data_IF_482857614271
#
_entry.id   IF_482857614271
#
_cell.length_a   1.000
_cell.length_b   1.000
_cell.length_c   1.000
_cell.angle_alpha   90.00
_cell.angle_beta   90.00
_cell.angle_gamma   90.00
#
_symmetry.space_group_name_H-M   'P 1'
#
loop_
_entity.id
_entity.type
_entity.pdbx_description
1 polymer ?
#
# COMPACT_ATOMS: atom_id res chain seq x y z
N UNK A 1 -51.51 -41.82 -29.65
CA UNK A 1 -49.90 -42.19 -29.24
C UNK A 1 -48.91 -41.01 -29.16
N UNK A 2 -48.48 -40.26 -28.66
CA UNK A 2 -47.85 -40.42 -27.93
C UNK A 2 -47.42 -39.54 -27.11
N UNK A 3 -47.41 -39.09 -25.96
CA UNK A 3 -47.31 -37.82 -24.98
C UNK A 3 -45.40 -37.63 -24.90
N UNK A 4 -44.57 -36.61 -24.78
CA UNK A 4 -43.72 -36.41 -23.94
C UNK A 4 -43.58 -34.88 -24.52
N UNK A 5 -43.57 -33.95 -22.97
CA UNK A 5 -42.96 -33.44 -21.82
C UNK A 5 -41.81 -33.54 -21.73
N UNK A 6 -41.84 -31.46 -22.22
CA UNK A 6 -40.56 -30.97 -20.99
C UNK A 6 -39.48 -31.56 -20.60
N UNK A 7 -38.48 -31.53 -20.36
CA UNK A 7 -37.59 -30.34 -19.57
C UNK A 7 -36.09 -29.92 -20.02
N UNK A 8 -36.32 -28.43 -19.90
CA UNK A 8 -35.24 -27.18 -20.06
C UNK A 8 -34.40 -27.56 -18.27
N UNK A 9 -33.00 -27.91 -18.95
CA UNK A 9 -32.51 -27.99 -17.62
C UNK A 9 -31.36 -26.25 -18.15
N UNK A 10 -31.94 -25.60 -17.47
CA UNK A 10 -31.20 -24.14 -17.17
C UNK A 10 -29.58 -25.07 -16.23
N UNK A 11 -28.85 -24.95 -16.79
CA UNK A 11 -27.42 -25.22 -15.46
C UNK A 11 -27.20 -23.73 -15.02
N UNK A 12 -27.98 -23.56 -13.59
CA UNK A 12 -27.28 -22.42 -12.58
C UNK A 12 -25.30 -22.71 -12.06
N UNK A 13 -24.95 -22.50 -13.75
CA UNK A 13 -23.12 -22.35 -12.56
C UNK A 13 -23.27 -21.18 -11.15
N UNK A 14 -23.74 -21.45 -10.53
CA UNK A 14 -23.34 -20.58 -9.32
C UNK A 14 -22.01 -20.76 -8.98
N UNK A 15 -21.01 -20.03 -9.63
CA UNK A 15 -19.75 -19.18 -10.02
C UNK A 15 -19.65 -18.83 -8.01
N UNK A 16 -19.27 -19.96 -7.48
CA UNK A 16 -19.08 -19.58 -5.90
C UNK A 16 -17.91 -18.35 -6.19
N UNK A 17 -17.91 -17.55 -5.67
CA UNK A 17 -17.29 -16.13 -5.53
C UNK A 17 -16.27 -16.25 -4.57
N UNK A 18 -14.97 -16.92 -4.74
CA UNK A 18 -14.05 -17.45 -4.07
C UNK A 18 -13.41 -15.96 -3.43
N UNK A 19 -13.79 -15.32 -2.53
CA UNK A 19 -13.19 -14.18 -2.05
C UNK A 19 -11.93 -14.12 -2.04
N UNK A 20 -11.58 -13.60 -2.94
CA UNK A 20 -9.89 -13.60 -3.35
C UNK A 20 -9.24 -13.19 -1.38
N UNK A 21 -8.99 -14.20 -1.43
CA UNK A 21 -7.60 -13.82 -0.23
C UNK A 21 -6.09 -13.19 0.02
N UNK A 22 -5.80 -13.06 -1.32
CA UNK A 22 -5.01 -12.02 -1.65
C UNK A 22 -5.26 -10.66 -1.73
N UNK A 23 -6.41 -9.62 -1.44
CA UNK A 23 -6.97 -8.06 -2.06
C UNK A 23 -7.22 -7.13 -0.46
N UNK A 24 -6.39 -8.13 0.66
CA UNK A 24 -6.64 -8.09 2.19
C UNK A 24 -6.02 -6.29 2.61
N UNK A 25 -4.37 -6.48 2.42
CA UNK A 25 -3.61 -5.35 2.53
C UNK A 25 -3.47 -4.29 1.47
N UNK A 26 -3.64 -3.29 1.96
CA UNK A 26 -3.25 -2.26 0.86
C UNK A 26 -1.47 -1.89 0.57
N UNK A 27 -0.82 -1.52 -0.44
CA UNK A 27 0.28 -1.11 -0.35
C UNK A 27 0.93 -0.16 -0.70
N UNK A 28 1.96 0.31 0.12
CA UNK A 28 2.53 1.55 0.08
C UNK A 28 3.41 1.67 -0.81
N UNK A 29 3.68 2.58 -1.88
CA UNK A 29 4.19 2.96 -3.27
C UNK A 29 4.83 4.31 -3.08
N UNK A 30 6.33 4.49 -3.19
CA UNK A 30 6.92 5.94 -3.73
C UNK A 30 7.53 6.04 -4.92
N UNK A 31 7.27 7.07 -5.53
CA UNK A 31 7.40 7.43 -7.31
C UNK A 31 8.70 8.63 -6.68
N UNK A 32 9.73 9.03 -8.02
CA UNK A 32 9.83 9.84 -8.58
C UNK A 32 9.99 10.03 -9.73
N UNK A 33 9.38 11.21 -9.96
CA UNK A 33 8.98 11.87 -11.53
C UNK A 33 8.19 10.62 -12.25
N UNK A 34 7.09 10.37 -11.21
CA UNK A 34 5.92 9.27 -11.78
C UNK A 34 6.06 7.92 -12.22
N UNK A 35 7.68 7.46 -12.06
CA UNK A 35 8.61 6.01 -12.20
C UNK A 35 8.08 5.66 -10.86
N UNK A 36 7.76 4.49 -10.38
CA UNK A 36 8.06 3.95 -9.50
C UNK A 36 9.22 3.33 -8.49
N UNK A 37 9.54 3.74 -7.34
CA UNK A 37 11.05 3.28 -6.87
C UNK A 37 11.07 1.49 -6.09
N UNK A 38 12.18 1.02 -6.62
CA UNK A 38 11.99 -0.27 -6.36
C UNK A 38 12.41 -0.74 -4.84
N UNK A 39 11.98 -1.54 -4.38
CA UNK A 39 12.44 -1.59 -3.34
C UNK A 39 13.92 -2.14 -2.74
N UNK A 40 14.87 -2.86 -3.91
CA UNK A 40 15.96 -3.41 -3.78
C UNK A 40 16.68 -2.44 -4.13
N UNK A 41 16.42 -0.96 -4.34
CA UNK A 41 17.21 0.48 -3.64
C UNK A 41 17.16 1.70 -5.01
N UNK A 42 17.37 2.43 -4.36
CA UNK A 42 17.45 3.87 -5.56
C UNK A 42 18.41 4.75 -4.90
N UNK A 43 18.39 5.94 -5.49
CA UNK A 43 19.14 7.37 -5.06
C UNK A 43 18.52 7.88 -4.41
N UNK A 44 18.10 8.72 -3.19
CA UNK A 44 18.09 9.61 -2.93
C UNK A 44 17.43 10.90 -3.30
N UNK A 45 16.37 11.27 -3.45
CA UNK A 45 15.57 12.16 -3.92
C UNK A 45 15.14 13.46 -2.71
N UNK A 46 15.33 14.71 -3.72
CA UNK A 46 14.88 15.74 -2.52
C UNK A 46 12.64 15.61 -2.49
N UNK A 47 12.62 14.98 -3.57
CA UNK A 47 11.10 14.96 -3.16
C UNK A 47 10.87 13.47 -3.97
N UNK A 48 10.30 13.16 -3.51
CA UNK A 48 8.91 11.66 -3.73
C UNK A 48 7.76 11.78 -3.32
N UNK A 49 6.98 11.43 -4.47
CA UNK A 49 5.25 10.89 -4.50
C UNK A 49 5.13 9.83 -3.22
N UNK A 50 4.48 9.97 -2.27
CA UNK A 50 3.62 8.46 -1.93
C UNK A 50 2.40 8.40 -2.06
N UNK A 51 2.18 6.83 -2.53
CA UNK A 51 0.56 6.75 -2.78
C UNK A 51 0.38 4.91 -2.19
N UNK A 52 -0.56 4.75 -1.69
CA UNK A 52 -1.32 3.93 -1.54
C UNK A 52 -2.54 3.10 -2.34
N UNK A 53 -1.90 1.78 -2.78
CA UNK A 53 -2.41 1.23 -3.80
C UNK A 53 -3.26 -0.15 -3.70
N UNK A 54 -3.75 -0.87 -4.26
CA UNK A 54 -4.37 -2.22 -3.76
C UNK A 54 -3.28 -3.14 -4.05
N UNK A 55 -3.11 -4.36 -3.17
CA UNK A 55 -1.79 -5.45 -3.67
C UNK A 55 -1.66 -5.75 -5.00
N UNK A 56 -0.64 -6.23 -5.96
CA UNK A 56 -0.64 -6.15 -6.88
C UNK A 56 -1.97 -7.37 -7.40
N UNK A 57 -2.08 -8.57 -6.72
CA UNK A 57 -2.81 -9.70 -6.66
C UNK A 57 -4.05 -9.41 -6.58
N UNK A 58 -4.78 -8.29 -6.22
CA UNK A 58 -5.45 -8.02 -6.31
C UNK A 58 -6.40 -7.68 -7.34
N UNK A 59 -7.52 -8.51 -8.04
CA UNK A 59 -8.43 -8.02 -9.51
C UNK A 59 -9.19 -7.10 -8.81
N UNK A 60 -10.03 -6.57 -8.00
CA UNK A 60 -10.58 -5.24 -7.95
C UNK A 60 -9.83 -4.23 -7.26
N UNK A 61 -9.56 -3.31 -8.06
CA UNK A 61 -8.89 -2.14 -7.67
C UNK A 61 -9.83 -1.19 -6.79
N UNK A 62 -9.00 -1.14 -5.86
CA UNK A 62 -9.49 0.05 -4.93
C UNK A 62 -8.70 1.30 -4.30
N UNK A 63 -9.65 2.47 -4.16
CA UNK A 63 -8.79 3.42 -4.15
C UNK A 63 -8.79 3.81 -2.36
N UNK A 64 -7.21 4.56 -2.25
CA UNK A 64 -6.87 4.67 -0.72
C UNK A 64 -6.60 6.13 -1.05
N UNK A 65 -6.86 6.57 0.51
CA UNK A 65 -5.92 7.83 1.09
C UNK A 65 -5.74 7.47 2.63
N UNK A 66 -4.07 8.54 2.62
CA UNK A 66 -3.90 8.76 3.69
C UNK A 66 -4.07 9.99 4.42
N UNK A 67 -4.31 9.86 6.11
CA UNK A 67 -4.05 11.53 6.26
C UNK A 67 -2.87 11.81 7.13
N UNK A 68 -1.87 11.08 7.45
CA UNK A 68 -0.74 11.11 8.15
C UNK A 68 0.04 9.71 7.54
N UNK A 69 1.74 9.69 7.34
CA UNK A 69 2.47 9.07 7.34
C UNK A 69 3.70 9.04 7.75
N UNK A 70 4.56 8.15 8.65
CA UNK A 70 5.86 8.23 9.06
C UNK A 70 6.86 7.95 8.21
N UNK A 71 7.86 8.95 8.22
CA UNK A 71 9.19 8.82 7.03
C UNK A 71 10.94 8.59 7.98
N UNK A 72 11.48 7.93 7.51
CA UNK A 72 12.56 7.86 9.09
C UNK A 72 13.81 7.20 7.96
N UNK A 73 15.00 8.14 8.14
CA UNK A 73 16.41 7.35 7.38
C UNK A 73 16.85 6.99 8.47
N UNK A 74 17.21 5.21 8.39
CA UNK A 74 17.75 4.20 8.84
C UNK A 74 19.15 3.50 8.34
N UNK A 75 20.06 3.68 9.67
CA UNK A 75 21.24 3.18 9.45
C UNK A 75 21.56 2.10 10.42
N UNK A 76 21.75 1.18 9.60
CA UNK A 76 21.59 -0.53 10.53
C UNK A 76 20.28 -0.85 10.87
N UNK A 77 20.00 -0.54 12.11
CA UNK A 77 18.75 -0.50 13.10
C UNK A 77 18.42 0.63 13.63
N UNK A 78 18.73 2.15 13.18
CA UNK A 78 18.61 3.03 14.10
C UNK A 78 18.33 4.05 12.97
N UNK A 79 17.29 4.83 13.57
CA UNK A 79 17.05 6.14 12.68
C UNK A 79 18.32 7.17 13.00
N UNK A 80 18.60 7.45 12.28
CA UNK A 80 19.65 8.94 11.92
C UNK A 80 18.96 10.26 12.33
N UNK A 81 17.52 10.42 12.02
CA UNK A 81 16.58 11.61 12.26
C UNK A 81 15.83 11.18 13.40
N UNK A 82 15.08 12.29 14.01
CA UNK A 82 13.84 11.97 14.38
C UNK A 82 12.68 11.75 13.21
N UNK A 83 11.59 10.57 13.32
CA UNK A 83 11.07 10.54 12.21
C UNK A 83 10.11 11.14 12.08
N UNK A 84 10.12 12.18 10.68
CA UNK A 84 9.34 12.47 10.22
C UNK A 84 7.67 12.03 9.88
N UNK A 85 6.82 13.25 10.42
CA UNK A 85 5.38 12.95 10.13
C UNK A 85 5.00 14.05 9.04
N UNK A 86 4.15 13.37 7.71
CA UNK A 86 3.96 13.67 6.67
C UNK A 86 2.47 13.10 6.39
N UNK A 87 1.55 14.72 5.50
CA UNK A 87 0.06 14.67 5.64
C UNK A 87 -0.39 15.26 4.29
N UNK A 88 0.61 15.06 3.22
CA UNK A 88 0.46 15.68 2.12
C UNK A 88 1.46 13.88 1.03
N UNK A 89 1.12 14.07 -0.07
CA UNK A 89 1.42 12.73 -0.74
C UNK A 89 2.81 13.16 -1.51
N UNK A 90 3.18 14.28 -2.03
CA UNK A 90 4.22 14.80 -1.96
C UNK A 90 5.26 15.03 -0.76
N UNK A 91 6.22 14.35 -0.78
CA UNK A 91 7.13 14.61 0.94
C UNK A 91 8.86 14.92 0.18
N UNK A 92 9.14 16.12 1.27
CA UNK A 92 10.28 16.66 1.21
C UNK A 92 11.02 15.40 1.70
N UNK A 93 12.63 15.22 1.11
CA UNK A 93 13.79 14.68 1.87
C UNK A 93 14.52 15.27 1.97
N UNK A 94 14.96 16.37 1.62
CA UNK A 94 16.21 17.37 1.37
C UNK A 94 16.79 17.69 2.67
N UNK A 95 16.14 17.46 3.94
CA UNK A 95 16.90 16.98 5.11
C UNK A 95 17.51 15.94 5.46
N UNK A 96 17.13 14.81 5.27
CA UNK A 96 17.38 13.33 5.00
C UNK A 96 19.23 13.64 3.84
N UNK A 97 19.27 14.35 2.99
CA UNK A 97 20.59 14.05 2.17
C UNK A 97 21.57 14.34 2.54
N UNK A 98 22.21 15.51 3.63
CA UNK A 98 23.34 15.11 3.93
C UNK A 98 23.68 14.33 4.52
N UNK A 99 22.62 13.87 5.28
CA UNK A 99 23.03 12.36 6.01
C UNK A 99 23.45 10.92 5.61
N UNK A 100 22.45 11.28 4.78
CA UNK A 100 22.58 10.14 3.86
C UNK A 100 23.56 9.30 3.08
N UNK A 101 23.81 8.01 3.10
CA UNK A 101 24.96 6.88 2.91
C UNK A 101 24.44 6.26 1.98
N UNK A 102 25.06 4.98 1.07
CA UNK A 102 25.15 4.14 0.07
C UNK A 102 24.82 3.13 1.05
N UNK A 103 23.63 2.26 1.44
CA UNK A 103 23.30 1.36 2.11
C UNK A 103 22.18 1.59 3.27
N UNK A 104 21.85 2.85 3.58
CA UNK A 104 21.56 3.63 4.49
C UNK A 104 19.58 3.17 4.09
N UNK A 105 18.75 3.59 4.39
CA UNK A 105 17.24 3.01 4.31
C UNK A 105 15.97 4.26 4.68
N UNK A 106 15.40 4.41 3.50
CA UNK A 106 14.03 4.73 3.79
C UNK A 106 13.03 4.17 4.06
N UNK A 107 12.29 4.65 5.57
CA UNK A 107 11.67 3.58 5.68
C UNK A 107 10.40 4.49 5.76
N UNK A 108 9.06 3.72 5.08
CA UNK A 108 7.46 4.62 5.37
C UNK A 108 6.72 4.24 5.68
N UNK A 109 5.99 4.54 6.74
CA UNK A 109 5.01 3.60 7.18
C UNK A 109 3.89 4.63 7.45
N UNK A 110 2.30 3.84 7.07
CA UNK A 110 1.22 4.19 6.77
C UNK A 110 0.81 3.68 8.15
N UNK A 111 0.14 4.31 9.35
CA UNK A 111 -0.92 3.28 10.50
C UNK A 111 -1.88 3.31 10.05
N UNK A 112 -2.95 2.12 10.15
CA UNK A 112 -3.91 1.59 9.28
C UNK A 112 -4.96 2.56 9.57
N UNK A 113 -5.14 3.67 11.12
CA UNK A 113 -6.03 4.45 11.57
C UNK A 113 -5.63 5.34 10.76
N UNK A 114 -4.72 6.20 10.04
CA UNK A 114 -4.21 6.94 8.75
C UNK A 114 -4.79 6.97 7.95
N UNK A 115 -5.25 5.18 7.42
CA UNK A 115 -6.15 4.89 5.94
C UNK A 115 -7.80 5.28 5.99
N UNK A 116 -7.88 5.77 4.80
CA UNK A 116 -9.23 5.68 4.17
C UNK A 116 -9.54 5.63 3.20
N UNK A 117 -10.89 4.21 2.62
CA UNK A 117 -11.00 3.79 1.44
C UNK A 117 -12.04 4.53 0.74
N UNK A 118 -11.40 4.72 -0.31
CA UNK A 118 -12.09 5.82 -0.86
C UNK A 118 -12.81 4.85 -2.33
N UNK A 119 -14.64 4.64 -1.74
CA UNK A 119 -15.09 3.63 -2.62
C UNK A 119 -15.53 4.22 -4.47
N UNK A 120 -15.96 4.03 -5.04
CA UNK A 120 -16.26 4.67 -7.17
C UNK A 120 -17.34 5.46 -6.02
N UNK A 121 -18.32 5.83 -5.96
CA UNK A 121 -19.35 7.08 -5.68
C UNK A 121 -19.16 8.10 -4.45
N UNK A 122 -17.55 7.74 -4.17
CA UNK A 122 -16.35 9.40 -3.81
C UNK A 122 -16.75 8.77 -1.85
N UNK A 123 -17.76 7.98 -1.91
CA UNK A 123 -18.03 7.63 -0.20
C UNK A 123 -16.18 7.48 0.75
N UNK A 124 -16.07 8.15 1.80
CA UNK A 124 -14.97 8.19 2.34
C UNK A 124 -15.55 6.81 3.80
N UNK A 125 -14.74 5.62 4.16
CA UNK A 125 -14.60 4.89 5.27
C UNK A 125 -13.45 4.55 5.44
N UNK A 126 -13.11 4.67 6.64
CA UNK A 126 -11.73 4.04 7.47
C UNK A 126 -11.59 3.00 6.94
N UNK A 127 -10.28 2.57 7.00
CA UNK A 127 -9.74 0.95 6.18
C UNK A 127 -10.17 0.05 7.63
N UNK A 128 -10.81 -1.18 6.91
CA UNK A 128 -11.13 -2.18 8.15
C UNK A 128 -9.39 -2.89 8.46
N UNK A 129 -9.25 -2.32 10.06
CA UNK A 129 -8.10 -2.67 9.99
C UNK A 129 -8.37 -4.38 10.19
N UNK A 130 -7.23 -5.29 9.76
CA UNK A 130 -7.13 -6.54 9.58
C UNK A 130 -7.02 -7.67 10.90
N UNK A 131 -7.44 -8.31 11.37
CA UNK A 131 -6.03 -9.25 12.53
C UNK A 131 -5.24 -9.26 12.10
N UNK A 132 -4.58 -8.74 13.32
CA UNK A 132 -3.15 -8.63 13.74
C UNK A 132 -2.55 -9.71 14.24
N UNK A 133 -1.42 -10.59 13.41
CA UNK A 133 -0.52 -11.59 13.92
C UNK A 133 0.06 -10.81 15.09
N UNK A 134 0.79 -11.49 16.23
CA UNK A 134 1.57 -11.01 17.34
C UNK A 134 2.56 -10.97 16.52
N UNK A 135 3.07 -9.15 16.88
CA UNK A 135 4.51 -8.74 16.22
C UNK A 135 4.16 -8.34 14.92
N UNK A 136 3.27 -8.25 14.46
CA UNK A 136 2.66 -7.58 12.89
C UNK A 136 2.64 -6.28 12.89
N UNK A 137 2.90 -5.38 12.50
CA UNK A 137 2.68 -3.79 12.59
C UNK A 137 1.31 -3.74 12.28
N UNK A 138 1.25 -2.69 12.93
CA UNK A 138 -0.12 -1.77 12.60
C UNK A 138 -0.57 -0.78 11.65
N UNK A 139 -0.19 -1.06 10.36
CA UNK A 139 -0.10 -0.08 8.93
C UNK A 139 0.33 -1.05 8.27
N UNK A 140 0.72 -0.33 6.69
CA UNK A 140 1.25 -0.39 6.18
C UNK A 140 2.67 0.26 5.81
N UNK A 141 3.98 -0.43 5.34
CA UNK A 141 4.99 0.05 5.28
C UNK A 141 5.89 -0.28 3.50
N UNK A 142 6.80 0.67 3.39
CA UNK A 142 7.51 0.80 2.40
C UNK A 142 8.53 1.25 2.67
N UNK A 143 10.28 0.11 1.96
CA UNK A 143 10.87 0.52 2.50
C UNK A 143 11.91 0.52 1.30
N UNK A 144 13.09 1.04 1.17
CA UNK A 144 13.92 0.78 -0.17
C UNK A 144 15.57 1.50 0.32
N UNK A 145 16.44 0.63 -0.17
CA UNK A 145 18.11 0.72 0.12
C UNK A 145 18.46 2.07 -0.51
N UNK A 146 19.26 2.97 0.12
CA UNK A 146 20.13 4.26 -0.96
C UNK A 146 20.81 3.53 -1.82
N UNK A 147 20.86 3.76 -3.05
CA UNK A 147 22.32 3.71 -3.40
C UNK A 147 22.76 4.33 -4.21
N UNK A 148 23.84 4.79 -4.76
CA UNK A 148 24.84 5.66 -5.61
C UNK A 148 23.82 6.28 -6.33
#
# INVERSE_FOLDING_TARGET
MKRTLTLVALLAAAEAATAQTGCSTPVVKVFRDQQEVPNTGAALVPQVTLQVSSAPACAEKVSYQFSDAEVTLIRGRRPLLPTKRVSQTAVDLSDMMPLAKPGDRVYVFVPYKNLTVVAPDGKRTPYPVPELAPKQENGIYFSWTLMQ
#
